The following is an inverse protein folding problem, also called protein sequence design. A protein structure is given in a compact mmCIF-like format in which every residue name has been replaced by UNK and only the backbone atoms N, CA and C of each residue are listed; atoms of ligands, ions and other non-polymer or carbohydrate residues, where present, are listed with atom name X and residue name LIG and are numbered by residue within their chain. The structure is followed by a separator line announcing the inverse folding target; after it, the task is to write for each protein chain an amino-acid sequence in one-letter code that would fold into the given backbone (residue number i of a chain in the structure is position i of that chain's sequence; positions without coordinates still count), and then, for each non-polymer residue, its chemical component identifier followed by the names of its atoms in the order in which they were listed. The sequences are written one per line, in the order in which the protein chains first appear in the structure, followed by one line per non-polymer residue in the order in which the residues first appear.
data_IF_317464064333
#
_entry.id   IF_317464064333
#
_cell.length_a   1.000
_cell.length_b   1.000
_cell.length_c   1.000
_cell.angle_alpha   90.00
_cell.angle_beta   90.00
_cell.angle_gamma   90.00
#
_symmetry.space_group_name_H-M   'P 1'
#
loop_
_entity.id
_entity.type
_entity.pdbx_description
1 polymer ?
#
# COMPACT_ATOMS: atom_id res chain seq x y z
N UNK A 1 4.79 -7.09 4.38
CA UNK A 1 3.66 -6.75 3.55
C UNK A 1 2.93 -6.25 4.51
N UNK A 2 2.28 -6.96 6.19
CA UNK A 2 1.42 -7.11 7.26
C UNK A 2 1.65 -5.67 7.59
N UNK A 3 2.72 -5.47 8.47
CA UNK A 3 3.47 -3.66 8.82
C UNK A 3 3.03 -2.54 7.96
N UNK A 4 2.82 -2.67 6.66
CA UNK A 4 2.44 -1.49 5.77
C UNK A 4 1.45 -1.63 5.36
N UNK A 5 0.70 -2.77 5.47
CA UNK A 5 -0.88 -2.51 5.38
C UNK A 5 -1.43 -1.81 7.23
N UNK A 6 -1.11 -2.42 8.19
CA UNK A 6 -1.50 -1.93 9.26
C UNK A 6 -1.27 -0.46 9.53
N UNK A 7 -0.22 -0.24 9.19
CA UNK A 7 0.27 1.19 9.06
C UNK A 7 -0.16 2.09 8.00
N UNK A 8 -0.99 1.69 7.13
CA UNK A 8 -2.31 2.05 6.35
C UNK A 8 -3.53 2.03 6.61
N UNK A 9 -3.77 1.05 6.90
CA UNK A 9 -5.43 1.18 7.74
C UNK A 9 -5.12 1.94 8.91
N UNK A 10 -4.08 2.45 9.95
CA UNK A 10 -3.99 2.57 11.13
C UNK A 10 -4.26 4.55 10.97
N UNK A 11 -3.40 4.70 9.80
CA UNK A 11 -3.38 6.25 8.76
C UNK A 11 -5.14 6.48 8.67
N UNK A 12 -5.23 5.67 7.84
CA UNK A 12 -6.76 5.78 7.10
C UNK A 12 -7.75 5.67 8.13
N UNK A 13 -7.96 4.67 9.48
CA UNK A 13 -9.02 5.32 10.38
C UNK A 13 -8.89 6.42 10.96
N UNK A 14 -7.85 7.06 11.55
CA UNK A 14 -7.59 7.96 12.53
C UNK A 14 -7.79 9.15 11.52
N UNK A 15 -7.60 9.09 10.38
CA UNK A 15 -7.97 10.87 9.16
C UNK A 15 -9.25 10.57 8.92
N UNK A 16 -10.46 9.27 9.14
CA UNK A 16 -11.57 9.01 8.73
C UNK A 16 -12.55 9.55 10.13
N UNK A 17 -11.93 9.13 11.45
CA UNK A 17 -12.34 9.51 12.52
C UNK A 17 -12.26 10.71 12.51
N UNK A 18 -11.50 11.76 12.51
CA UNK A 18 -11.42 12.89 12.40
C UNK A 18 -12.28 13.94 11.52
N UNK A 19 -13.31 13.00 10.23
CA UNK A 19 -13.69 13.35 9.52
C UNK A 19 -15.12 13.70 9.59
N UNK A 20 -15.21 12.71 10.27
CA UNK A 20 -16.97 12.58 10.62
C UNK A 20 -17.77 13.50 11.88
N UNK A 21 -16.77 14.67 12.07
CA UNK A 21 -17.23 16.20 12.38
C UNK A 21 -17.67 16.86 11.21
N UNK A 22 -17.35 16.83 10.05
CA UNK A 22 -17.45 17.69 8.90
C UNK A 22 -18.27 17.40 7.82
N UNK A 23 -19.32 16.92 8.05
CA UNK A 23 -20.62 16.90 7.36
C UNK A 23 -20.54 16.01 6.14
N UNK A 24 -21.73 15.36 5.65
CA UNK A 24 -21.81 14.48 4.70
C UNK A 24 -21.03 14.15 3.34
N UNK A 25 -19.94 14.86 3.11
CA UNK A 25 -18.88 14.65 2.19
C UNK A 25 -18.22 13.58 1.73
N UNK A 26 -18.20 12.50 1.20
CA UNK A 26 -18.01 11.31 0.97
C UNK A 26 -16.14 11.39 0.37
N UNK A 27 -15.66 11.99 1.32
CA UNK A 27 -13.96 11.85 1.22
C UNK A 27 -13.36 11.63 2.28
N UNK A 28 -13.95 9.65 2.20
CA UNK A 28 -12.85 9.24 3.56
C UNK A 28 -11.59 8.47 2.78
N UNK A 29 -10.70 8.34 3.18
CA UNK A 29 -8.97 8.09 3.17
C UNK A 29 -9.32 6.76 2.98
N UNK A 30 -8.87 5.90 1.63
CA UNK A 30 -9.09 4.57 1.30
C UNK A 30 -8.01 4.63 0.52
N UNK A 31 -7.55 3.36 0.35
CA UNK A 31 -6.12 2.49 -0.44
C UNK A 31 -6.78 1.56 -1.05
N UNK A 32 -6.85 0.85 -2.57
CA UNK A 32 -6.88 0.07 -3.08
C UNK A 32 -5.82 -1.17 -3.52
N UNK A 33 -4.87 -0.46 -3.50
CA UNK A 33 -3.50 -0.84 -4.27
C UNK A 33 -2.45 -0.84 -3.13
N UNK A 34 -1.55 -1.89 -3.06
CA UNK A 34 -0.52 -1.49 -2.19
C UNK A 34 0.82 -2.48 -2.99
N UNK A 35 1.71 -2.22 -3.34
CA UNK A 35 2.98 -3.08 -3.38
C UNK A 35 4.30 -2.10 -2.80
N UNK A 36 5.54 -3.67 -2.33
CA UNK A 36 6.08 -3.40 -1.40
C UNK A 36 7.23 -4.33 -2.10
N UNK A 37 8.12 -3.81 -2.94
CA UNK A 37 9.14 -4.58 -3.32
C UNK A 37 9.96 -5.48 -2.54
N UNK A 38 10.49 -6.67 -2.39
CA UNK A 38 11.43 -7.28 -1.72
C UNK A 38 12.61 -7.68 -2.24
N UNK A 39 13.74 -7.65 -2.02
CA UNK A 39 14.73 -8.20 -2.22
C UNK A 39 15.19 -9.53 -1.55
N UNK A 40 14.40 -10.64 -2.63
CA UNK A 40 14.54 -12.00 -2.23
C UNK A 40 15.94 -12.82 -1.45
N UNK A 41 17.03 -11.98 -1.71
CA UNK A 41 18.31 -12.30 -0.96
C UNK A 41 18.68 -12.05 -0.06
N UNK A 42 18.49 -10.74 0.47
CA UNK A 42 18.01 -10.38 2.02
C UNK A 42 17.30 -10.16 2.93
N UNK A 43 15.93 -10.59 2.54
CA UNK A 43 14.60 -10.22 2.90
C UNK A 43 13.48 -9.64 3.10
N UNK A 44 14.87 -8.24 2.83
CA UNK A 44 14.69 -6.77 3.01
C UNK A 44 13.44 -6.19 1.96
N UNK A 45 12.95 -5.12 2.33
CA UNK A 45 12.14 -4.39 1.39
C UNK A 45 13.44 -3.47 0.45
N UNK A 46 13.20 -3.48 -0.46
CA UNK A 46 13.96 -2.47 -1.48
C UNK A 46 13.95 -1.01 -1.32
N UNK A 47 13.30 -0.62 -0.03
CA UNK A 47 13.16 0.72 0.24
C UNK A 47 12.17 1.92 -0.17
N UNK A 48 11.46 1.31 -1.11
CA UNK A 48 9.95 2.18 -1.53
C UNK A 48 9.15 1.12 -1.77
N UNK A 49 8.14 1.90 -1.86
CA UNK A 49 6.83 0.76 -2.39
C UNK A 49 5.44 1.95 -3.10
N UNK A 50 4.61 1.32 -3.88
CA UNK A 50 3.36 1.63 -4.17
C UNK A 50 2.52 1.66 -3.27
N UNK A 51 1.39 2.72 -3.52
CA UNK A 51 0.34 2.69 -2.43
C UNK A 51 -0.79 3.33 -3.20
N UNK A 52 -1.85 3.41 -3.77
CA UNK A 52 -3.39 3.38 -4.53
C UNK A 52 -3.99 4.15 -3.51
N UNK A 53 -4.22 5.57 -3.36
CA UNK A 53 -5.66 6.15 -2.67
C UNK A 53 -6.86 5.86 -3.47
N UNK A 54 -7.76 5.64 -3.26
CA UNK A 54 -9.18 6.06 -3.91
C UNK A 54 -9.36 7.54 -4.73
N UNK A 55 -9.28 8.74 -3.77
CA UNK A 55 -9.26 10.20 -4.16
C UNK A 55 -8.03 10.31 -3.72
N UNK A 56 -7.37 11.47 -5.15
CA UNK A 56 -6.13 12.25 -5.38
C UNK A 56 -6.46 13.14 -3.67
N UNK A 57 -7.61 14.06 -2.91
CA UNK A 57 -7.27 14.60 -2.28
C UNK A 57 -7.13 13.86 -0.54
N UNK A 58 -7.12 12.24 -0.38
CA UNK A 58 -6.95 11.27 0.28
C UNK A 58 -5.10 11.09 0.21
N UNK A 59 -4.61 10.93 -1.17
CA UNK A 59 -3.34 11.02 -1.13
C UNK A 59 -2.73 12.29 -0.61
N UNK A 60 -3.06 13.66 -1.20
CA UNK A 60 -2.49 14.86 -0.83
C UNK A 60 -2.59 14.81 0.91
N UNK A 61 -3.79 14.57 1.45
CA UNK A 61 -3.76 14.27 3.15
C UNK A 61 -2.64 13.55 3.68
N UNK A 62 -2.49 12.42 3.23
CA UNK A 62 -1.51 11.49 3.56
C UNK A 62 -0.16 12.12 3.46
N UNK A 63 0.48 12.53 2.05
CA UNK A 63 1.38 13.19 1.93
C UNK A 63 2.01 14.01 3.03
N UNK A 64 1.24 15.30 3.15
CA UNK A 64 1.08 16.04 4.08
C UNK A 64 1.39 15.68 5.99
N UNK A 65 0.68 14.37 6.16
CA UNK A 65 0.63 14.01 7.07
C UNK A 65 2.16 13.16 7.67
N UNK A 66 2.43 12.34 6.44
CA UNK A 66 3.63 11.55 6.51
C UNK A 66 5.00 11.38 5.65
N UNK A 67 4.88 12.77 5.09
CA UNK A 67 6.14 12.74 4.34
C UNK A 67 7.15 13.64 5.44
N UNK A 68 8.77 13.39 4.84
CA UNK A 68 9.45 13.83 5.55
C UNK A 68 9.39 13.37 7.28
N UNK A 69 8.75 12.37 7.72
CA UNK A 69 8.55 11.84 8.92
C UNK A 69 9.62 10.59 8.85
N UNK A 70 9.60 10.09 10.11
CA UNK A 70 10.76 9.18 10.28
C UNK A 70 9.59 7.81 10.90
N UNK A 71 10.36 6.37 10.33
CA UNK A 71 9.35 5.37 11.01
C UNK A 71 9.74 4.84 12.40
N UNK A 72 8.66 4.91 12.69
CA UNK A 72 8.02 4.50 14.21
C UNK A 72 8.77 3.23 14.60
N UNK A 73 9.09 2.44 13.22
CA UNK A 73 9.30 0.81 13.23
C UNK A 73 10.82 0.23 13.22
N UNK A 74 11.23 -0.13 13.76
CA UNK A 74 12.52 -0.98 13.75
C UNK A 74 13.77 0.06 14.20
N UNK A 75 13.30 1.08 15.04
CA UNK A 75 14.81 2.14 15.17
C UNK A 75 15.15 2.73 14.03
N UNK A 76 14.26 2.33 12.51
CA UNK A 76 15.43 3.12 11.46
C UNK A 76 15.17 4.39 11.68
N UNK A 77 16.64 4.71 11.07
CA UNK A 77 16.68 6.49 11.05
C UNK A 77 16.59 7.22 9.78
N UNK A 78 15.93 6.17 8.87
CA UNK A 78 15.32 6.58 7.42
C UNK A 78 14.39 7.08 8.10
N UNK A 79 14.44 8.61 6.95
CA UNK A 79 12.92 9.51 6.72
C UNK A 79 12.27 9.17 5.50
N UNK A 80 10.69 9.22 5.76
CA UNK A 80 10.28 8.81 4.44
C UNK A 80 10.02 9.93 3.64
N UNK A 81 10.02 9.93 2.17
CA UNK A 81 9.67 10.32 1.08
C UNK A 81 9.24 10.31 0.35
N UNK A 82 7.57 11.06 -0.17
CA UNK A 82 7.00 10.38 -0.61
C UNK A 82 6.35 11.62 -1.77
N UNK A 83 6.70 10.75 -3.40
CA UNK A 83 6.41 11.58 -4.04
C UNK A 83 5.09 11.02 -5.57
N UNK A 84 4.66 11.87 -6.10
CA UNK A 84 3.72 11.04 -7.39
C UNK A 84 4.34 10.47 -8.07
N UNK A 85 3.91 8.36 -7.99
CA UNK A 85 4.64 7.43 -8.92
C UNK A 85 4.15 7.90 -10.20
N UNK A 86 5.40 7.65 -11.38
CA UNK A 86 4.60 8.04 -12.65
C UNK A 86 3.24 7.34 -13.57
N UNK A 87 2.97 5.82 -13.02
CA UNK A 87 1.79 4.82 -13.39
C UNK A 87 0.81 5.70 -12.23
N UNK A 88 -0.31 6.32 -13.10
CA UNK A 88 -1.01 6.39 -11.62
C UNK A 88 -2.36 6.24 -11.57
N UNK A 89 -3.13 5.35 -10.76
CA UNK A 89 -4.47 5.11 -10.81
C UNK A 89 -4.59 3.09 -10.53
N UNK A 90 -5.37 2.84 -10.17
CA UNK A 90 -5.59 0.96 -9.46
C UNK A 90 -5.51 0.48 -10.78
N UNK A 91 -6.17 0.84 -12.12
CA UNK A 91 -6.14 0.17 -13.38
C UNK A 91 -5.00 -0.07 -13.88
N UNK A 92 -4.49 1.35 -14.10
CA UNK A 92 -2.97 0.92 -14.57
C UNK A 92 -1.69 0.55 -14.01
N UNK A 93 -1.64 0.36 -12.70
CA UNK A 93 -1.02 -0.01 -11.32
C UNK A 93 -1.21 -1.59 -11.85
N UNK A 94 -2.65 -2.12 -11.95
CA UNK A 94 -3.28 -4.15 -12.37
C UNK A 94 -2.52 -4.00 -13.31
N UNK A 95 -2.96 -3.50 -14.55
CA UNK A 95 -2.32 -3.66 -15.91
C UNK A 95 -0.98 -4.25 -15.90
N UNK A 96 0.15 -2.60 -14.98
CA UNK A 96 1.20 -2.88 -15.63
C UNK A 96 2.27 -4.02 -14.81
N UNK A 97 1.48 -4.63 -13.73
CA UNK A 97 1.98 -5.84 -13.11
C UNK A 97 1.56 -6.82 -13.38
N UNK A 98 -0.32 -6.82 -14.13
CA UNK A 98 -0.91 -7.94 -14.32
C UNK A 98 0.26 -9.25 -15.34
N UNK A 99 1.02 -9.01 -15.83
CA UNK A 99 1.96 -9.40 -16.96
C UNK A 99 3.20 -9.40 -16.45
N UNK A 100 3.70 -9.05 -15.49
CA UNK A 100 5.14 -9.16 -14.22
C UNK A 100 5.25 -10.00 -13.79
N UNK A 101 6.71 -10.97 -14.12
CA UNK A 101 6.84 -11.76 -13.50
C UNK A 101 7.95 -11.81 -11.95
N UNK A 102 7.31 -12.60 -11.23
CA UNK A 102 8.17 -11.72 -10.02
C UNK A 102 8.80 -13.34 -9.31
N UNK A 103 9.91 -13.18 -9.55
CA UNK A 103 10.84 -14.53 -8.87
C UNK A 103 11.06 -14.47 -7.17
N UNK A 104 9.81 -14.75 -7.11
CA UNK A 104 9.91 -14.89 -5.73
C UNK A 104 9.03 -15.87 -5.13
N UNK A 105 9.40 -16.47 -3.80
CA UNK A 105 8.82 -17.88 -3.14
C UNK A 105 7.36 -17.88 -2.60
N UNK A 106 6.91 -16.88 -1.93
CA UNK A 106 5.47 -16.39 -1.39
C UNK A 106 4.91 -15.65 -2.05
N UNK A 107 3.73 -15.72 -2.03
CA UNK A 107 2.91 -14.80 -2.61
C UNK A 107 2.25 -13.39 -1.87
N UNK A 108 3.06 -13.36 -0.70
CA UNK A 108 2.93 -12.16 0.01
C UNK A 108 3.83 -10.93 -0.25
N UNK A 109 5.16 -11.58 -1.33
CA UNK A 109 5.56 -10.30 -1.98
C UNK A 109 5.30 -9.63 -3.21
N UNK A 110 3.58 -10.31 -3.53
CA UNK A 110 2.97 -9.81 -5.06
C UNK A 110 2.72 -8.61 -4.93
N UNK A 111 2.42 -7.43 -5.62
CA UNK A 111 1.53 -6.60 -5.44
C UNK A 111 0.07 -6.89 -5.41
N UNK A 112 -0.71 -5.93 -3.94
CA UNK A 112 -2.05 -6.67 -4.26
C UNK A 112 -3.18 -5.31 -4.11
N UNK A 113 -4.33 -5.65 -4.99
CA UNK A 113 -5.41 -5.17 -5.14
C UNK A 113 -6.46 -4.99 -3.92
N UNK A 114 -7.20 -4.05 -3.65
CA UNK A 114 -8.14 -4.64 -2.55
C UNK A 114 -9.65 -4.46 -3.07
N UNK A 115 -10.75 -5.15 -3.01
CA UNK A 115 -11.75 -4.47 -3.71
C UNK A 115 -12.98 -5.50 -2.14
N UNK A 116 -13.79 -4.51 -1.25
CA UNK A 116 -13.38 -3.18 -1.35
C UNK A 116 -12.53 -1.97 -0.70
N UNK A 117 -12.16 -0.77 -1.15
CA UNK A 117 -11.16 -0.26 -0.71
C UNK A 117 -10.65 -0.71 1.16
N UNK A 118 -9.81 -0.29 1.33
CA UNK A 118 -9.55 -0.24 2.84
C UNK A 118 -9.47 1.05 2.95
N UNK A 119 -10.19 1.58 4.31
CA UNK A 119 -10.91 2.73 4.97
C UNK A 119 -10.06 2.98 6.59
N UNK A 120 -9.40 1.92 6.60
CA UNK A 120 -9.25 1.44 8.37
C UNK A 120 -10.20 0.64 8.78
N UNK A 121 -11.81 0.90 8.59
CA UNK A 121 -12.72 0.18 9.81
C UNK A 121 -12.61 -1.31 9.95
N UNK A 122 -12.06 -1.81 8.61
CA UNK A 122 -11.73 -3.02 8.64
C UNK A 122 -10.37 -3.72 9.13
N UNK A 123 -10.75 -4.57 10.13
CA UNK A 123 -9.79 -5.71 10.80
C UNK A 123 -10.03 -6.82 9.31
N UNK A 124 -8.57 -7.36 9.22
CA UNK A 124 -8.28 -7.52 7.16
C UNK A 124 -9.41 -8.82 6.97
N UNK A 125 -10.53 -9.34 7.74
CA UNK A 125 -11.34 -10.36 7.33
C UNK A 125 -12.66 -9.89 6.04
N UNK A 126 -12.95 -8.39 5.77
CA UNK A 126 -13.92 -8.48 4.65
C UNK A 126 -13.32 -7.48 3.43
N UNK A 127 -12.08 -7.36 3.45
CA UNK A 127 -11.38 -7.32 2.18
C UNK A 127 -11.11 -8.42 1.08
N UNK A 128 -11.74 -8.28 0.16
CA UNK A 128 -10.94 -9.49 -0.58
C UNK A 128 -9.75 -8.84 -0.99
N UNK A 129 -8.18 -9.67 -1.17
CA UNK A 129 -7.24 -9.49 -1.68
C UNK A 129 -6.65 -10.37 -2.80
N UNK A 130 -6.70 -9.49 -4.18
CA UNK A 130 -6.09 -10.07 -5.50
C UNK A 130 -4.51 -9.33 -5.45
N UNK A 131 -3.67 -11.12 -5.57
CA UNK A 131 -2.25 -10.61 -5.64
C UNK A 131 -2.29 -10.30 -7.41
N UNK A 132 -1.59 -9.46 -7.60
CA UNK A 132 -1.33 -8.79 -9.04
C UNK A 132 0.04 -9.61 -9.98
N UNK A 133 -0.11 -10.53 -10.86
CA UNK A 133 1.04 -10.71 -11.27
C UNK A 133 1.37 -12.32 -10.91
N UNK A 134 2.43 -13.03 -11.11
CA UNK A 134 2.64 -14.26 -11.45
C UNK A 134 3.81 -14.63 -11.10
N UNK A 135 4.17 -15.44 -9.96
CA UNK A 135 4.78 -16.10 -9.52
C UNK A 135 5.94 -17.16 -10.30
N UNK A 136 7.27 -16.76 -10.13
CA UNK A 136 7.68 -17.57 -10.95
C UNK A 136 8.99 -18.28 -9.69
N UNK A 137 8.46 -19.28 -9.06
CA UNK A 137 9.82 -20.32 -8.56
C UNK A 137 10.29 -20.38 -8.80
N UNK A 138 12.00 -20.31 -8.83
CA UNK A 138 12.96 -20.42 -9.07
C UNK A 138 13.46 -22.10 -8.51
N UNK A 139 13.37 -22.63 -9.69
CA UNK A 139 13.77 -23.77 -8.96
C UNK A 139 15.19 -24.03 -8.81
N UNK A 140 15.20 -24.16 -7.25
CA UNK A 140 16.80 -24.70 -6.95
C UNK A 140 17.63 -25.34 -7.92
N UNK A 141 18.83 -24.55 -8.31
CA UNK A 141 19.81 -25.71 -9.10
C UNK A 141 20.20 -26.24 -8.21
#
# INVERSE_FOLDING_TARGET
RKMMLDFMDDYCESENHDQQEKGPNNNKSAFDFLYLPMDFRTHFNKGYAFVNFTNPRAASKFWKAKDNQKWDYFQSKKIRQIAPATIQGKDALVERFAQSKFGCEMEEFLPVSFCPPRDGSHHSLRCHQNNVGHLIRRRTI
#
